data_IF_585836045656
#
_entry.id   IF_585836045656
#
_cell.length_a   1.000
_cell.length_b   1.000
_cell.length_c   1.000
_cell.angle_alpha   90.00
_cell.angle_beta   90.00
_cell.angle_gamma   90.00
#
_symmetry.space_group_name_H-M   'P 1'
#
loop_
_entity.id
_entity.type
_entity.pdbx_description
1 polymer ?
#
# COMPACT_ATOMS: atom_id res chain seq x y z
N UNK A 1 19.71 4.54 16.98
CA UNK A 1 18.16 4.67 17.44
C UNK A 1 17.72 3.51 18.40
N UNK A 2 17.39 4.55 19.28
CA UNK A 2 16.32 3.76 20.32
C UNK A 2 15.11 3.78 20.43
N UNK A 3 14.46 4.29 19.15
CA UNK A 3 13.10 3.98 19.52
C UNK A 3 12.58 2.56 19.05
N UNK A 4 11.56 2.31 20.07
CA UNK A 4 11.02 1.09 20.52
C UNK A 4 10.44 0.25 18.86
N UNK A 5 9.96 1.39 18.13
CA UNK A 5 9.57 0.81 16.72
C UNK A 5 10.81 0.73 15.65
N UNK A 6 11.48 1.18 16.21
CA UNK A 6 12.87 1.02 15.22
C UNK A 6 14.34 0.26 15.69
N UNK A 7 14.17 -0.66 16.46
CA UNK A 7 15.21 -1.66 16.78
C UNK A 7 14.36 -2.95 16.90
N UNK A 8 15.29 -3.83 17.46
CA UNK A 8 15.30 -5.26 17.34
C UNK A 8 13.99 -5.78 16.11
N UNK A 9 12.98 -6.69 16.56
CA UNK A 9 12.39 -6.92 15.24
C UNK A 9 11.67 -5.84 14.35
N UNK A 10 11.55 -4.65 15.05
CA UNK A 10 11.00 -3.59 14.68
C UNK A 10 12.04 -2.58 13.60
N UNK A 11 13.26 -3.28 13.52
CA UNK A 11 14.28 -2.26 12.73
C UNK A 11 13.80 -2.29 11.20
N UNK A 12 14.01 -1.15 10.54
CA UNK A 12 13.18 -0.73 9.45
C UNK A 12 14.06 -1.63 8.59
N UNK A 13 13.35 -2.32 7.50
CA UNK A 13 14.89 -2.59 6.52
C UNK A 13 14.72 -1.53 5.26
N UNK A 14 15.80 -1.35 5.31
CA UNK A 14 15.99 0.01 4.08
C UNK A 14 16.99 -0.28 2.51
N UNK A 15 17.18 -1.44 2.81
CA UNK A 15 17.76 -2.23 1.24
C UNK A 15 16.68 -2.94 0.74
N UNK A 16 16.68 -2.64 -0.57
CA UNK A 16 15.89 -3.68 -1.58
C UNK A 16 17.05 -5.22 -2.43
N UNK A 17 16.45 -6.20 -2.46
CA UNK A 17 17.23 -7.14 -2.66
C UNK A 17 16.17 -7.89 -3.47
N UNK A 18 17.31 -8.60 -4.28
CA UNK A 18 16.71 -9.35 -5.14
C UNK A 18 17.88 -10.81 -4.57
N UNK A 19 17.27 -11.95 -4.12
CA UNK A 19 17.50 -13.24 -3.27
C UNK A 19 17.46 -14.49 -4.42
N UNK A 20 18.18 -15.14 -5.09
CA UNK A 20 18.00 -16.43 -6.37
C UNK A 20 18.24 -17.50 -5.42
N UNK A 21 19.36 -17.26 -4.64
CA UNK A 21 20.03 -18.42 -3.90
C UNK A 21 19.23 -18.68 -2.34
N UNK A 22 18.41 -19.18 -1.97
CA UNK A 22 17.79 -18.95 -0.85
C UNK A 22 18.03 -20.45 -0.33
N UNK A 23 18.55 -20.16 0.83
CA UNK A 23 18.91 -21.32 1.39
C UNK A 23 17.25 -21.98 2.45
N UNK A 24 17.39 -22.98 1.97
CA UNK A 24 15.80 -24.26 2.90
C UNK A 24 16.31 -24.77 3.49
N UNK A 25 15.32 -25.37 4.46
CA UNK A 25 15.73 -26.36 5.68
C UNK A 25 14.20 -26.89 4.84
N UNK A 26 14.42 -28.15 4.69
CA UNK A 26 13.15 -29.16 4.55
C UNK A 26 12.93 -28.99 2.99
N UNK A 27 12.13 -29.57 2.38
CA UNK A 27 11.48 -29.54 0.76
C UNK A 27 10.65 -28.55 1.00
N UNK A 28 10.34 -27.79 -0.14
CA UNK A 28 9.38 -26.74 -0.55
C UNK A 28 8.70 -27.82 -2.05
N UNK A 29 7.36 -28.08 -1.85
CA UNK A 29 6.45 -29.30 -2.76
C UNK A 29 7.20 -28.78 -4.24
N UNK A 30 6.84 -29.48 -4.80
CA UNK A 30 7.23 -29.33 -6.50
C UNK A 30 6.13 -28.60 -7.49
N UNK A 31 4.97 -29.17 -6.51
CA UNK A 31 3.14 -28.39 -7.18
C UNK A 31 3.22 -27.10 -7.04
N UNK A 32 3.93 -26.33 -5.65
CA UNK A 32 4.24 -25.34 -5.64
C UNK A 32 4.37 -24.11 -6.32
N UNK A 33 3.41 -23.87 -6.85
CA UNK A 33 3.71 -22.81 -8.06
C UNK A 33 2.77 -21.52 -7.87
N UNK A 34 3.91 -20.07 -7.96
CA UNK A 34 3.27 -18.64 -7.63
C UNK A 34 4.13 -17.74 -7.03
N UNK A 35 3.30 -16.66 -6.44
CA UNK A 35 4.13 -15.73 -5.49
C UNK A 35 3.10 -15.27 -4.45
N UNK A 36 4.11 -15.46 -3.49
CA UNK A 36 3.33 -14.51 -2.22
C UNK A 36 4.08 -13.22 -2.00
N UNK A 37 2.70 -12.32 -1.67
CA UNK A 37 3.22 -10.81 -2.12
C UNK A 37 2.63 -11.00 0.03
N UNK A 38 3.57 -9.88 0.46
CA UNK A 38 3.22 -9.20 1.85
C UNK A 38 3.78 -7.41 1.30
N UNK A 39 3.03 -6.84 1.72
CA UNK A 39 2.97 -4.85 2.25
C UNK A 39 3.58 -5.23 3.68
N UNK A 40 4.93 -4.18 3.81
CA UNK A 40 5.06 -3.79 5.28
C UNK A 40 5.22 -2.25 5.27
N UNK A 41 5.28 -2.04 6.55
CA UNK A 41 6.06 -0.03 6.92
C UNK A 41 7.49 -0.10 7.01
N UNK A 42 8.46 0.71 6.35
CA UNK A 42 9.32 0.85 6.53
C UNK A 42 9.92 1.96 6.55
N UNK A 43 10.44 2.91 7.58
CA UNK A 43 10.18 4.06 7.22
C UNK A 43 12.10 4.02 6.46
N UNK A 44 11.81 4.42 5.43
CA UNK A 44 13.24 5.29 4.63
C UNK A 44 13.19 6.57 4.82
N UNK A 45 12.30 7.27 5.03
CA UNK A 45 12.92 8.87 5.51
C UNK A 45 12.76 8.82 7.08
N UNK A 46 12.99 9.11 8.32
CA UNK A 46 13.13 9.23 9.20
C UNK A 46 11.71 9.99 9.78
N UNK A 47 10.94 9.62 10.57
CA UNK A 47 9.91 10.26 10.90
C UNK A 47 10.06 11.39 11.78
N UNK A 48 9.46 12.85 11.89
CA UNK A 48 9.74 13.72 12.52
C UNK A 48 10.27 13.49 14.65
N UNK A 49 9.28 13.88 14.83
CA UNK A 49 9.39 13.06 16.80
C UNK A 49 9.21 12.15 16.97
N UNK A 50 8.00 11.27 16.61
CA UNK A 50 7.13 10.83 17.33
C UNK A 50 7.05 9.68 16.34
N UNK A 51 7.36 8.91 15.68
CA UNK A 51 7.33 7.55 14.60
C UNK A 51 6.06 6.51 15.80
N UNK A 52 5.23 5.93 14.52
CA UNK A 52 4.23 5.06 14.74
C UNK A 52 4.37 4.25 13.84
N UNK A 53 4.18 2.82 14.13
CA UNK A 53 4.55 1.43 12.54
C UNK A 53 3.65 2.17 11.19
N UNK A 54 2.59 2.47 11.42
CA UNK A 54 1.69 2.86 10.47
C UNK A 54 2.46 4.02 9.72
N UNK A 55 3.78 4.41 9.89
CA UNK A 55 4.28 5.92 9.20
C UNK A 55 5.55 5.54 8.43
N UNK A 56 5.23 4.18 8.24
CA UNK A 56 6.44 3.81 7.44
C UNK A 56 6.42 3.51 6.27
N UNK A 57 7.04 3.90 4.89
CA UNK A 57 6.83 3.49 3.98
C UNK A 57 6.69 2.38 2.99
N UNK A 58 5.72 1.89 2.36
CA UNK A 58 4.94 0.48 1.67
C UNK A 58 6.37 0.07 1.30
N UNK A 59 6.57 -1.36 1.42
CA UNK A 59 7.62 -2.25 1.10
C UNK A 59 6.74 -3.64 0.82
N UNK A 60 7.40 -3.90 -0.06
CA UNK A 60 6.40 -4.70 -1.05
C UNK A 60 7.66 -6.29 -0.85
N UNK A 61 7.01 -6.88 -0.21
CA UNK A 61 8.11 -8.33 0.20
C UNK A 61 7.32 -9.47 -1.11
N UNK A 62 8.02 -10.33 -1.92
CA UNK A 62 7.78 -11.45 -2.76
C UNK A 62 8.64 -12.70 -2.46
N UNK A 63 8.02 -13.87 -2.60
CA UNK A 63 8.34 -14.91 -2.60
C UNK A 63 7.80 -15.86 -4.10
N UNK A 64 8.79 -15.91 -4.63
CA UNK A 64 8.24 -17.26 -6.25
C UNK A 64 8.76 -17.90 -5.75
N UNK A 65 7.71 -19.32 -5.75
CA UNK A 65 7.79 -20.29 -5.79
C UNK A 65 7.58 -21.16 -6.92
N UNK A 66 8.68 -21.95 -7.68
CA UNK A 66 8.40 -22.71 -8.78
C UNK A 66 9.53 -23.97 -8.67
N UNK A 67 8.99 -25.13 -9.04
CA UNK A 67 9.58 -26.37 -9.10
C UNK A 67 10.41 -26.94 -8.12
N UNK A 68 10.03 -26.72 -6.33
CA UNK A 68 10.75 -26.69 -5.65
C UNK A 68 11.63 -25.58 -5.03
N UNK A 69 11.76 -24.78 -6.04
CA UNK A 69 12.60 -24.21 -5.98
C UNK A 69 11.90 -22.14 -4.99
N UNK A 70 12.83 -21.33 -4.35
CA UNK A 70 12.54 -19.82 -4.01
C UNK A 70 13.06 -19.25 -4.23
N UNK A 71 12.62 -17.77 -4.47
CA UNK A 71 13.15 -17.03 -4.84
C UNK A 71 12.28 -15.88 -4.36
N UNK A 72 13.32 -14.85 -3.53
CA UNK A 72 12.74 -13.75 -2.38
C UNK A 72 13.45 -12.09 -3.56
N UNK A 73 12.12 -11.20 -3.00
CA UNK A 73 12.63 -9.70 -3.90
C UNK A 73 11.82 -9.05 -2.84
N UNK A 74 12.14 -7.53 -2.25
CA UNK A 74 11.98 -7.01 -1.75
C UNK A 74 11.73 -5.53 -2.71
N UNK A 75 10.78 -4.29 -2.54
CA UNK A 75 11.19 -3.44 -3.10
C UNK A 75 9.74 -2.35 -2.62
N UNK A 76 10.44 -0.79 -2.59
CA UNK A 76 9.53 -0.09 -1.86
C UNK A 76 8.32 0.29 -2.86
N UNK A 77 7.26 0.71 -2.42
CA UNK A 77 6.19 1.36 -3.21
C UNK A 77 7.09 2.70 -3.67
N UNK A 78 7.18 3.09 -5.25
CA UNK A 78 7.42 4.30 -5.55
C UNK A 78 6.36 5.41 -5.69
N UNK A 79 5.73 5.92 -4.01
CA UNK A 79 4.89 6.81 -3.90
C UNK A 79 5.51 8.45 -3.77
N UNK A 80 4.44 8.89 -4.48
CA UNK A 80 4.85 10.45 -4.59
C UNK A 80 4.93 11.09 -3.81
N UNK A 81 4.48 10.69 -2.31
CA UNK A 81 5.06 11.05 -0.78
C UNK A 81 6.31 10.81 -0.68
N UNK A 82 7.21 9.60 -1.12
CA UNK A 82 8.04 9.11 -0.27
C UNK A 82 9.34 9.74 -1.77
N UNK A 83 8.83 10.38 -2.78
CA UNK A 83 9.52 10.92 -3.70
C UNK A 83 9.86 12.32 -3.54
N UNK A 84 9.04 12.74 -2.80
CA UNK A 84 9.17 14.32 -2.17
C UNK A 84 9.93 14.16 -0.90
N UNK A 85 10.05 13.19 0.08
CA UNK A 85 10.39 12.97 1.28
C UNK A 85 12.32 12.90 0.77
N UNK A 86 11.97 11.88 -0.31
CA UNK A 86 13.74 11.47 -0.93
C UNK A 86 14.28 12.88 -1.69
N UNK A 87 13.67 14.04 -1.68
CA UNK A 87 14.21 14.86 -2.54
C UNK A 87 14.52 16.11 -1.62
N UNK A 88 13.94 16.39 -0.55
CA UNK A 88 13.87 17.13 0.49
C UNK A 88 14.56 16.65 1.98
N UNK A 89 15.14 15.45 1.79
CA UNK A 89 15.99 14.72 2.51
C UNK A 89 15.54 14.81 3.99
N UNK A 90 14.39 14.89 4.24
CA UNK A 90 13.43 14.97 5.48
C UNK A 90 11.75 14.69 5.31
N UNK A 91 11.62 14.25 6.50
CA UNK A 91 9.88 13.79 6.42
C UNK A 91 8.94 15.13 5.99
N UNK A 92 7.98 15.80 5.38
CA UNK A 92 7.21 16.42 5.08
C UNK A 92 6.14 16.52 5.28
N UNK A 93 5.57 15.11 6.22
CA UNK A 93 4.29 15.47 6.16
C UNK A 93 4.39 14.54 8.16
N UNK A 94 3.45 15.24 9.09
CA UNK A 94 3.36 14.28 10.19
C UNK A 94 2.65 13.03 9.89
N UNK A 95 3.31 12.16 11.22
CA UNK A 95 3.01 10.99 11.52
C UNK A 95 1.37 10.65 12.05
N UNK A 96 0.73 9.80 12.18
CA UNK A 96 -0.25 9.56 12.64
C UNK A 96 -0.27 10.14 14.61
N UNK A 97 0.81 9.96 15.07
CA UNK A 97 1.54 10.26 16.74
C UNK A 97 1.47 11.86 16.98
N UNK A 98 1.49 12.21 15.79
CA UNK A 98 1.90 13.67 15.52
C UNK A 98 0.85 14.72 15.55
N UNK A 99 0.80 15.92 15.85
CA UNK A 99 0.01 17.20 14.90
C UNK A 99 -0.08 17.50 13.76
N UNK A 100 -1.00 17.25 12.84
CA UNK A 100 -0.79 17.49 11.57
C UNK A 100 -0.49 19.14 11.25
N UNK A 101 -0.47 19.77 12.06
CA UNK A 101 -0.19 21.22 12.10
C UNK A 101 1.70 21.04 12.08
N UNK A 102 2.11 20.14 12.74
CA UNK A 102 3.90 20.30 12.43
C UNK A 102 4.62 20.23 10.68
N UNK A 103 3.33 19.58 10.58
CA UNK A 103 3.98 19.24 8.83
C UNK A 103 4.55 20.24 8.27
N UNK A 104 5.52 20.14 7.43
CA UNK A 104 6.48 21.58 6.67
C UNK A 104 5.31 21.52 5.44
N UNK A 105 4.51 20.59 4.88
CA UNK A 105 3.29 20.27 3.97
C UNK A 105 2.28 20.72 4.56
N UNK A 106 0.96 21.29 4.09
CA UNK A 106 -0.46 20.94 4.78
C UNK A 106 -1.21 20.79 3.85
N UNK A 107 -0.43 20.47 2.84
CA UNK A 107 -1.58 19.31 1.78
C UNK A 107 -1.34 18.09 1.95
N UNK A 108 -2.29 17.40 2.37
CA UNK A 108 -2.15 16.45 2.74
C UNK A 108 -1.92 15.24 1.47
N UNK A 109 -1.28 13.82 1.50
CA UNK A 109 -1.27 13.49 0.13
C UNK A 109 -3.04 12.62 -0.54
N UNK A 110 -2.42 12.65 -1.46
CA UNK A 110 -4.18 12.58 -2.35
C UNK A 110 -4.91 13.46 -2.11
N UNK A 111 -5.85 13.27 -1.99
CA UNK A 111 -7.32 14.47 -1.68
C UNK A 111 -7.58 14.07 -0.73
N UNK A 112 -7.21 13.15 0.25
CA UNK A 112 -7.84 12.10 1.61
C UNK A 112 -7.76 13.08 3.19
N UNK A 113 -6.25 13.31 3.42
CA UNK A 113 -5.76 13.40 4.27
C UNK A 113 -4.82 14.01 4.64
N UNK A 114 -4.05 15.01 5.57
CA UNK A 114 -3.08 16.10 5.80
C UNK A 114 -2.07 14.70 6.43
N UNK A 115 -2.03 13.58 5.85
CA UNK A 115 -0.91 12.43 5.75
C UNK A 115 -0.28 11.97 4.21
N UNK A 116 0.87 11.47 5.06
CA UNK A 116 1.45 10.96 3.73
C UNK A 116 0.91 9.72 3.55
N UNK A 117 0.50 10.03 1.66
CA UNK A 117 0.01 8.41 1.78
C UNK A 117 0.91 7.24 1.59
N UNK A 118 1.32 6.39 2.37
CA UNK A 118 2.45 5.68 2.20
C UNK A 118 2.51 4.38 1.54
N UNK A 119 1.28 4.39 1.00
CA UNK A 119 0.92 2.90 0.85
C UNK A 119 1.34 2.00 1.38
N UNK A 120 1.33 1.53 2.38
CA UNK A 120 1.67 0.67 2.98
C UNK A 120 0.92 -0.54 4.02
N UNK A 121 0.13 -0.52 3.72
CA UNK A 121 -1.14 -1.43 4.54
C UNK A 121 -1.61 -2.97 3.72
N UNK A 122 -1.85 -2.65 2.49
CA UNK A 122 -2.57 -3.94 2.15
C UNK A 122 -1.71 -4.23 0.46
N UNK A 123 -1.82 -5.09 0.07
CA UNK A 123 -1.27 -5.48 -1.56
C UNK A 123 -2.37 -6.56 -1.83
N UNK A 124 -3.05 -6.57 -3.47
CA UNK A 124 -3.87 -7.14 -3.64
C UNK A 124 -3.80 -7.30 -5.27
N UNK A 125 -4.18 -8.63 -5.54
CA UNK A 125 -3.81 -9.29 -7.41
C UNK A 125 -4.92 -9.10 -7.97
N UNK A 126 -4.88 -8.33 -8.98
CA UNK A 126 -6.33 -7.90 -9.82
C UNK A 126 -5.78 -7.31 -11.40
N UNK A 127 -6.44 -8.09 -12.12
CA UNK A 127 -6.03 -7.98 -13.93
C UNK A 127 -4.37 -7.94 -14.00
N UNK A 128 -3.75 -8.85 -13.35
CA UNK A 128 -2.21 -9.43 -13.66
C UNK A 128 -1.04 -8.13 -12.73
N UNK A 129 -1.65 -7.34 -11.98
CA UNK A 129 -1.03 -6.19 -10.94
C UNK A 129 -1.41 -6.13 -9.82
N UNK A 130 -0.56 -6.20 -9.29
CA UNK A 130 -0.55 -6.16 -7.99
C UNK A 130 -0.43 -4.55 -7.52
N UNK A 131 -1.30 -4.73 -6.40
CA UNK A 131 -1.95 -3.18 -6.62
C UNK A 131 -1.59 -2.65 -4.86
N UNK A 132 -1.02 -2.15 -4.17
CA UNK A 132 -0.12 -1.66 -3.14
C UNK A 132 -1.56 -0.72 -2.91
N UNK A 133 -1.77 -0.46 -1.58
CA UNK A 133 -3.15 0.27 -0.97
C UNK A 133 -2.41 1.01 0.71
N UNK A 134 -3.62 1.94 0.75
CA UNK A 134 -3.06 2.94 2.10
C UNK A 134 -4.40 2.92 3.19
N UNK A 135 -4.56 2.54 4.11
CA UNK A 135 -5.79 2.72 4.73
C UNK A 135 -6.67 3.85 4.92
N UNK A 136 -5.77 4.89 4.85
CA UNK A 136 -6.20 6.64 4.57
C UNK A 136 -6.60 6.97 2.88
N UNK A 137 -7.45 5.48 2.80
CA UNK A 137 -7.87 5.99 1.50
C UNK A 137 -6.81 6.58 0.42
N UNK A 138 -5.80 6.01 0.07
CA UNK A 138 -4.38 6.80 -0.93
C UNK A 138 -4.63 6.42 -2.22
N UNK A 139 -3.64 6.13 -3.15
CA UNK A 139 -4.01 6.01 -4.51
C UNK A 139 -3.33 4.65 -4.56
N UNK A 140 -3.70 3.42 -5.76
CA UNK A 140 -3.60 2.57 -5.98
C UNK A 140 -2.20 2.42 -6.06
N UNK A 141 -1.02 2.19 -5.86
CA UNK A 141 0.20 2.10 -6.82
C UNK A 141 0.47 0.33 -7.12
N UNK A 142 1.10 0.34 -8.79
CA UNK A 142 0.56 -0.70 -9.53
C UNK A 142 2.13 -1.41 -9.67
N UNK A 143 2.38 -2.33 -8.96
CA UNK A 143 3.58 -3.55 -9.54
C UNK A 143 3.25 -4.92 -10.26
N UNK A 144 3.94 -5.10 -10.86
CA UNK A 144 4.69 -6.62 -11.35
C UNK A 144 4.51 -7.33 -10.58
N UNK A 145 3.40 -8.35 -10.28
CA UNK A 145 3.44 -9.39 -9.36
C UNK A 145 4.27 -10.23 -8.97
N UNK A 146 5.51 -10.60 -10.64
CA UNK A 146 6.25 -11.02 -10.01
C UNK A 146 7.76 -10.63 -9.62
N UNK A 147 8.28 -9.76 -10.73
CA UNK A 147 9.44 -8.39 -10.57
C UNK A 147 9.41 -7.84 -9.61
N UNK A 148 7.96 -7.19 -9.22
CA UNK A 148 7.97 -6.14 -8.39
C UNK A 148 8.15 -4.73 -9.04
N UNK A 149 8.27 -4.54 -10.34
CA UNK A 149 8.85 -3.36 -11.13
C UNK A 149 7.52 -2.14 -11.02
N UNK A 150 7.83 -1.28 -10.73
CA UNK A 150 6.90 -0.03 -10.89
C UNK A 150 6.15 0.44 -12.17
N UNK A 151 4.68 0.21 -12.00
CA UNK A 151 3.80 0.52 -13.17
C UNK A 151 3.32 1.93 -12.73
N UNK A 152 3.51 2.25 -11.92
CA UNK A 152 2.60 3.62 -11.74
C UNK A 152 1.41 3.63 -10.82
N UNK A 153 0.90 4.58 -10.62
CA UNK A 153 -0.53 4.77 -10.25
C UNK A 153 -1.33 4.33 -11.20
N UNK A 154 -2.05 3.88 -10.56
CA UNK A 154 -3.50 3.19 -11.17
C UNK A 154 -4.47 4.49 -11.23
N UNK A 155 -4.84 4.59 -12.50
CA UNK A 155 -6.17 5.83 -13.65
C UNK A 155 -7.29 4.63 -13.78
N UNK A 156 -7.49 3.77 -13.89
CA UNK A 156 -8.43 3.27 -14.60
C UNK A 156 -9.29 4.34 -15.78
N UNK A 157 -8.54 4.50 -16.52
CA UNK A 157 -8.85 5.22 -18.20
C UNK A 157 -9.62 6.84 -17.66
N UNK A 158 -8.83 7.42 -16.20
CA UNK A 158 -9.40 8.57 -15.84
C UNK A 158 -11.15 8.42 -14.94
N UNK A 159 -11.19 7.27 -14.39
CA UNK A 159 -12.56 7.01 -13.67
C UNK A 159 -11.82 6.45 -12.22
N UNK A 160 -10.77 6.59 -11.95
CA UNK A 160 -9.97 6.36 -10.55
C UNK A 160 -10.96 7.35 -9.36
N UNK A 161 -11.76 6.74 -8.33
CA UNK A 161 -12.15 7.73 -7.31
C UNK A 161 -11.42 9.09 -6.79
N UNK A 162 -11.83 10.28 -6.84
CA UNK A 162 -10.92 12.06 -6.05
C UNK A 162 -11.00 11.13 -4.71
N UNK A 163 -11.71 10.50 -4.14
CA UNK A 163 -11.47 9.91 -2.66
C UNK A 163 -10.73 8.80 -2.64
N UNK A 164 -10.10 8.62 -3.64
CA UNK A 164 -8.90 7.22 -3.25
C UNK A 164 -9.91 5.90 -3.17
N UNK A 165 -8.88 5.26 -2.60
CA UNK A 165 -9.17 3.62 -2.07
C UNK A 165 -8.35 3.21 -0.90
N UNK A 166 -9.40 2.53 -0.26
CA UNK A 166 -9.22 2.18 1.43
C UNK A 166 -8.15 0.95 1.00
N UNK A 167 -7.23 0.80 1.86
CA UNK A 167 -6.88 -0.77 1.99
C UNK A 167 -7.94 -1.98 2.09
N UNK A 168 -7.51 -3.67 1.96
CA UNK A 168 -8.47 -4.40 2.11
C UNK A 168 -9.80 -4.51 1.01
N UNK A 169 -9.32 -4.04 0.01
CA UNK A 169 -9.65 -4.67 -1.13
C UNK A 169 -10.13 -5.93 -1.65
N UNK A 170 -11.35 -6.69 -1.88
CA UNK A 170 -11.45 -7.79 -2.17
C UNK A 170 -11.96 -8.23 -3.57
N UNK A 171 -10.92 -9.34 -4.20
CA UNK A 171 -10.91 -10.20 -5.27
C UNK A 171 -11.92 -10.90 -5.78
N UNK A 172 -12.97 -10.83 -6.04
CA UNK A 172 -14.29 -11.97 -6.32
C UNK A 172 -13.15 -13.02 -7.74
N UNK A 173 -12.92 -14.30 -7.15
CA UNK A 173 -12.02 -14.76 -7.82
C UNK A 173 -12.75 -15.95 -8.86
N UNK A 174 -14.07 -15.70 -8.87
CA UNK A 174 -15.44 -16.56 -10.01
C UNK A 174 -15.62 -15.52 -11.21
N UNK A 175 -15.53 -13.91 -10.86
CA UNK A 175 -15.99 -13.30 -11.75
C UNK A 175 -15.00 -12.66 -12.10
N UNK A 176 -13.29 -12.09 -11.21
CA UNK A 176 -12.43 -11.08 -11.24
C UNK A 176 -12.42 -10.25 -11.12
N UNK A 177 -14.05 -9.80 -10.85
CA UNK A 177 -14.17 -8.46 -9.69
C UNK A 177 -13.22 -7.71 -9.04
N UNK A 178 -12.88 -6.36 -8.16
CA UNK A 178 -12.45 -6.33 -7.38
C UNK A 178 -13.04 -5.28 -6.40
N UNK A 179 -13.75 -5.55 -5.22
CA UNK A 179 -14.79 -4.74 -4.50
C UNK A 179 -13.83 -4.13 -3.59
N UNK A 180 -14.02 -2.70 -3.96
CA UNK A 180 -13.12 -2.21 -3.10
C UNK A 180 -14.11 -0.45 -2.53
N UNK A 181 -13.46 0.08 -1.51
CA UNK A 181 -14.39 1.09 -0.92
C UNK A 181 -13.77 2.53 -0.60
N UNK A 182 -13.96 3.33 0.04
CA UNK A 182 -13.29 4.69 0.44
C UNK A 182 -14.43 5.43 1.43
N UNK A 183 -13.65 6.16 2.07
CA UNK A 183 -14.18 6.90 3.14
C UNK A 183 -13.25 8.36 3.14
N UNK A 184 -14.35 8.99 3.67
CA UNK A 184 -13.32 10.55 3.66
C UNK A 184 -14.55 11.78 4.66
N UNK A 185 -14.40 12.75 5.17
CA UNK A 185 -14.80 13.47 6.46
C UNK A 185 -15.89 14.21 6.26
N UNK A 186 -16.42 14.41 5.04
CA UNK A 186 -17.33 14.88 4.41
C UNK A 186 -18.50 14.35 3.77
N UNK A 187 -20.11 14.71 3.80
CA UNK A 187 -20.83 14.04 3.25
C UNK A 187 -20.49 13.15 1.94
N UNK A 188 -21.16 11.83 1.41
CA UNK A 188 -21.69 11.24 2.30
C UNK A 188 -21.03 9.65 3.34
N UNK A 189 -19.83 10.12 3.11
CA UNK A 189 -18.96 9.56 4.35
C UNK A 189 -18.31 8.28 3.70
N UNK A 190 -18.23 7.71 3.04
CA UNK A 190 -18.39 6.31 2.65
C UNK A 190 -18.07 6.14 1.10
N UNK A 191 -18.29 5.40 0.09
CA UNK A 191 -18.17 5.07 -1.07
C UNK A 191 -17.97 3.67 -1.50
N UNK A 192 -19.02 3.07 -1.99
CA UNK A 192 -18.63 1.36 -2.29
C UNK A 192 -18.49 1.30 -3.72
N UNK A 193 -17.48 0.64 -4.43
CA UNK A 193 -17.34 0.70 -5.93
C UNK A 193 -16.87 -0.94 -6.38
N UNK A 194 -16.67 -1.76 -7.76
CA UNK A 194 -16.19 -2.65 -8.52
C UNK A 194 -15.71 -1.55 -9.26
N UNK A 195 -14.65 -2.39 -9.55
CA UNK A 195 -13.85 -2.71 -10.86
C UNK A 195 -13.58 -3.79 -11.35
N UNK A 196 -14.26 -4.17 -12.70
CA UNK A 196 -14.31 -5.25 -13.28
C UNK A 196 -12.87 -6.01 -13.78
N UNK A 197 -13.57 -7.46 -14.30
CA UNK A 197 -11.91 -7.83 -14.27
C UNK A 197 -11.57 -7.65 -15.61
N UNK A 198 -11.51 -6.54 -16.13
CA UNK A 198 -11.16 -5.32 -17.32
C UNK A 198 -10.35 -4.33 -16.58
N UNK A 199 -10.47 -4.28 -15.65
CA UNK A 199 -9.91 -2.81 -14.83
C UNK A 199 -10.84 -2.05 -15.41
N UNK A 200 -11.99 -1.87 -15.53
CA UNK A 200 -12.86 -0.68 -15.49
C UNK A 200 -13.73 -0.36 -14.53
N UNK A 201 -14.07 1.01 -14.12
CA UNK A 201 -15.00 1.43 -13.05
C UNK A 201 -16.70 0.22 -13.50
N UNK A 202 -16.96 -0.09 -12.83
CA UNK A 202 -18.62 -0.83 -13.44
C UNK A 202 -19.11 -0.19 -12.30
N UNK A 203 -18.91 -0.37 -11.12
CA UNK A 203 -19.76 0.35 -10.02
C UNK A 203 -19.10 1.34 -9.31
N UNK A 204 -19.97 2.67 -8.69
CA UNK A 204 -19.58 3.44 -7.90
C UNK A 204 -20.95 4.13 -7.06
N UNK A 205 -21.08 3.83 -5.83
CA UNK A 205 -22.04 4.53 -5.01
C UNK A 205 -21.50 4.92 -3.82
N UNK A 206 -22.39 6.29 -3.36
CA UNK A 206 -22.32 6.55 -2.25
C UNK A 206 -22.81 5.67 -0.92
N UNK A 207 -22.73 5.93 0.00
CA UNK A 207 -23.02 4.92 1.11
C UNK A 207 -22.63 5.89 2.05
N UNK A 208 -24.39 6.67 2.47
CA UNK A 208 -24.56 7.36 3.59
C UNK A 208 -24.10 7.16 4.98
N UNK A 209 -23.33 7.86 6.04
CA UNK A 209 -22.88 7.48 7.01
C UNK A 209 -23.73 8.43 7.87
N UNK A 210 -23.84 8.19 9.25
CA UNK A 210 -24.51 9.37 9.87
C UNK A 210 -23.51 10.28 10.70
N UNK A 211 -22.18 10.12 10.00
CA UNK A 211 -20.82 11.07 10.28
C UNK A 211 -19.26 10.30 9.57
N UNK A 212 -18.59 11.17 9.77
CA UNK A 212 -17.12 10.70 9.46
C UNK A 212 -17.10 9.31 10.46
N UNK A 213 -16.46 8.55 9.64
CA UNK A 213 -15.89 7.31 10.64
C UNK A 213 -14.86 6.45 9.98
N UNK A 214 -13.79 5.42 10.27
CA UNK A 214 -12.71 5.03 10.13
C UNK A 214 -12.77 3.55 9.46
N UNK A 215 -13.74 3.00 8.56
CA UNK A 215 -14.03 1.63 8.53
C UNK A 215 -12.95 1.30 7.84
N UNK A 216 -12.08 -0.07 8.66
CA UNK A 216 -11.14 -0.22 8.29
C UNK A 216 -10.90 -1.68 7.36
N UNK A 217 -11.61 -2.54 7.49
CA UNK A 217 -11.97 -3.25 6.42
C UNK A 217 -13.46 -3.41 5.61
N UNK A 218 -13.80 -4.50 5.27
CA UNK A 218 -14.97 -4.94 4.89
C UNK A 218 -15.19 -6.11 4.19
#
# INVERSE_FOLDING_TARGET
DTHRYRTGAWRPQTTEWTATDMHVEGEIPTDLNGVYLRNTENPLVPAMERYHPFDGDGMIHAISFREGHAEYRNRFVRTEGLAVELEAGAPQWSGLAESPLKSPRQDGWGARTRMKDASSTDIVVHNGMALSSFYQCGDLYQLDPITLEDKGRASWNNTFPAAGVSAHAKVDERTGDMLFFNYQTTYPYMHYGVLNAQGELSHYTPVPLPGPRLPHDM
#
